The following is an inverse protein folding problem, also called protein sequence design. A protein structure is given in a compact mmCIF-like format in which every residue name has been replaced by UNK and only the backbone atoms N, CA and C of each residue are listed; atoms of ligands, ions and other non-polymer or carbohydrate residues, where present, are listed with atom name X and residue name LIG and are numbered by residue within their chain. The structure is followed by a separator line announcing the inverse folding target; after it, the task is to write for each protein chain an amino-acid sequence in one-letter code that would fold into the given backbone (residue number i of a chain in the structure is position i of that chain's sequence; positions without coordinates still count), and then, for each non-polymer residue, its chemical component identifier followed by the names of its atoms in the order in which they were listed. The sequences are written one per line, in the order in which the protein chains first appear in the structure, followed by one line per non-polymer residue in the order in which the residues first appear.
data_IF_178636504518
#
_entry.id   IF_178636504518
#
_cell.length_a   1.000
_cell.length_b   1.000
_cell.length_c   1.000
_cell.angle_alpha   90.00
_cell.angle_beta   90.00
_cell.angle_gamma   90.00
#
_symmetry.space_group_name_H-M   'P 1'
#
loop_
_entity.id
_entity.type
_entity.pdbx_description
1 polymer ?
#
# COMPACT_ATOMS: atom_id res chain seq x y z
N UNK A 1 -25.06 2.28 -2.90
CA UNK A 1 -24.76 1.35 -2.01
C UNK A 1 -24.23 2.26 -0.69
N UNK A 2 -23.28 3.04 -0.68
CA UNK A 2 -22.61 3.83 0.10
C UNK A 2 -23.57 4.74 0.91
N UNK A 3 -24.40 5.47 0.52
CA UNK A 3 -24.77 6.40 0.98
C UNK A 3 -26.45 5.40 2.11
N UNK A 4 -27.01 4.49 1.50
CA UNK A 4 -27.74 3.53 2.44
C UNK A 4 -27.10 2.92 3.33
N UNK A 5 -25.75 2.20 3.31
CA UNK A 5 -25.06 2.05 4.68
C UNK A 5 -24.49 2.88 5.47
N UNK A 6 -24.70 4.10 4.70
CA UNK A 6 -24.30 5.38 5.67
C UNK A 6 -25.64 5.52 6.84
N UNK A 7 -26.36 5.72 5.77
CA UNK A 7 -27.93 6.19 6.76
C UNK A 7 -28.00 5.04 7.61
N UNK A 8 -28.01 3.75 7.52
CA UNK A 8 -28.21 2.65 8.24
C UNK A 8 -27.20 2.86 9.89
N UNK A 9 -26.31 3.24 9.24
CA UNK A 9 -25.21 3.49 10.84
C UNK A 9 -25.46 4.82 11.42
N UNK A 10 -26.21 6.07 11.04
CA UNK A 10 -26.49 7.03 11.55
C UNK A 10 -28.19 6.86 12.04
N UNK A 11 -28.51 6.08 11.61
CA UNK A 11 -30.18 5.59 12.11
C UNK A 11 -29.67 4.67 13.16
N UNK A 12 -28.50 3.56 13.60
CA UNK A 12 -28.26 2.94 14.46
C UNK A 12 -27.78 4.04 15.75
N UNK A 13 -27.22 5.01 15.48
CA UNK A 13 -26.76 6.00 16.93
C UNK A 13 -28.02 6.78 16.96
N UNK A 14 -28.82 7.45 15.72
CA UNK A 14 -29.69 9.00 16.17
C UNK A 14 -30.90 7.81 16.81
N UNK A 15 -31.43 7.15 16.07
CA UNK A 15 -33.07 6.52 16.02
C UNK A 15 -32.64 5.80 17.17
N UNK A 16 -31.81 4.58 17.24
CA UNK A 16 -32.09 3.46 18.00
C UNK A 16 -31.00 3.41 18.70
N UNK A 17 -30.25 4.52 19.20
CA UNK A 17 -29.14 5.06 20.37
C UNK A 17 -28.52 3.40 20.58
N UNK A 18 -28.04 3.26 19.53
CA UNK A 18 -27.15 2.01 19.56
C UNK A 18 -25.37 2.48 19.87
N UNK A 19 -24.11 2.53 20.45
CA UNK A 19 -23.22 2.56 20.60
C UNK A 19 -22.57 2.05 18.95
N UNK A 20 -21.97 2.52 18.40
CA UNK A 20 -21.09 1.79 17.19
C UNK A 20 -19.55 1.55 18.24
N UNK A 21 -19.77 -0.25 17.87
CA UNK A 21 -18.45 -0.76 18.03
C UNK A 21 -17.48 -0.61 17.14
N UNK A 22 -16.16 -1.39 17.36
CA UNK A 22 -14.67 -0.52 16.15
C UNK A 22 -15.76 -1.55 14.98
N UNK A 23 -15.79 -3.15 14.72
CA UNK A 23 -16.28 -3.79 13.50
C UNK A 23 -17.31 -2.59 12.48
N UNK A 24 -17.92 -2.16 13.57
CA UNK A 24 -18.97 -1.00 12.47
C UNK A 24 -18.35 -0.11 11.87
N UNK A 25 -17.16 0.92 12.68
CA UNK A 25 -16.82 1.89 12.23
C UNK A 25 -15.66 1.38 11.13
N UNK A 26 -14.97 0.01 11.36
CA UNK A 26 -14.19 -0.49 10.37
C UNK A 26 -14.96 -0.60 9.23
N UNK A 27 -16.02 -0.88 8.96
CA UNK A 27 -16.74 -0.92 7.70
C UNK A 27 -17.41 -0.21 7.33
N UNK A 28 -17.79 1.11 8.11
CA UNK A 28 -17.89 2.23 7.02
C UNK A 28 -16.93 2.78 6.61
N UNK A 29 -15.74 2.90 7.51
CA UNK A 29 -14.65 3.77 6.74
C UNK A 29 -13.91 2.99 5.62
N UNK A 30 -13.95 1.64 6.03
CA UNK A 30 -13.77 0.77 4.40
C UNK A 30 -14.32 1.42 3.36
N UNK A 31 -15.69 0.99 3.41
CA UNK A 31 -16.88 1.73 2.61
C UNK A 31 -16.95 3.11 1.89
N UNK A 32 -16.59 3.85 2.87
CA UNK A 32 -15.96 5.11 2.25
C UNK A 32 -15.08 5.47 1.71
N UNK A 33 -13.82 4.54 1.80
CA UNK A 33 -12.70 4.93 1.90
C UNK A 33 -12.31 3.78 -0.19
N UNK A 34 -13.00 3.29 -0.27
CA UNK A 34 -13.49 1.98 -1.62
C UNK A 34 -14.62 3.31 -2.46
N UNK A 35 -14.98 3.95 -2.06
CA UNK A 35 -15.72 4.63 -2.78
C UNK A 35 -15.02 6.29 -3.00
N UNK A 36 -13.84 6.70 -2.41
CA UNK A 36 -13.00 7.91 -2.62
C UNK A 36 -13.72 8.83 -1.92
N UNK A 37 -13.97 8.74 -1.03
CA UNK A 37 -14.84 9.69 -0.02
C UNK A 37 -14.08 9.89 1.06
N UNK A 38 -12.57 10.35 1.03
CA UNK A 38 -11.51 9.78 2.12
C UNK A 38 -11.73 10.82 3.13
N UNK A 39 -12.52 12.38 3.03
CA UNK A 39 -12.57 13.01 3.96
C UNK A 39 -13.46 12.69 4.92
N UNK A 40 -14.82 12.45 4.39
CA UNK A 40 -15.91 11.92 4.95
C UNK A 40 -15.19 10.44 6.22
N UNK A 41 -14.25 9.74 5.67
CA UNK A 41 -13.83 8.45 6.51
C UNK A 41 -12.69 8.98 7.32
N UNK A 42 -12.08 9.87 6.96
CA UNK A 42 -11.00 10.50 7.97
C UNK A 42 -11.99 10.85 9.64
N UNK A 43 -13.18 11.94 8.58
CA UNK A 43 -13.78 12.67 10.15
C UNK A 43 -14.52 11.53 11.00
N UNK A 44 -14.66 10.50 10.13
CA UNK A 44 -15.55 9.23 10.40
C UNK A 44 -14.63 8.62 11.50
N UNK A 45 -13.14 8.33 11.43
CA UNK A 45 -12.18 7.78 12.20
C UNK A 45 -12.34 9.28 13.47
N UNK A 46 -11.99 10.30 13.46
CA UNK A 46 -12.34 11.58 14.28
C UNK A 46 -13.26 11.51 15.35
N UNK A 47 -14.22 10.83 15.10
CA UNK A 47 -15.36 10.49 15.98
C UNK A 47 -15.25 9.55 16.98
N UNK A 48 -14.10 8.56 16.50
CA UNK A 48 -13.95 7.47 17.76
C UNK A 48 -13.40 7.57 19.15
N UNK A 49 -14.37 7.25 20.14
CA UNK A 49 -13.64 8.16 21.40
C UNK A 49 -12.79 6.72 21.65
N UNK A 50 -11.34 7.83 21.94
CA UNK A 50 -10.27 6.92 22.44
C UNK A 50 -9.60 6.49 21.39
N UNK A 51 -8.40 5.72 21.21
CA UNK A 51 -7.56 5.39 20.24
C UNK A 51 -8.37 4.60 19.15
N UNK A 52 -8.33 4.64 17.71
CA UNK A 52 -9.05 3.99 16.62
C UNK A 52 -8.44 2.72 16.64
N UNK A 53 -9.09 1.61 16.19
CA UNK A 53 -8.45 0.33 15.76
C UNK A 53 -7.65 0.06 15.01
N UNK A 54 -6.91 -0.72 14.99
CA UNK A 54 -5.72 -0.78 13.59
C UNK A 54 -6.49 -1.38 12.09
N UNK A 55 -7.58 -1.87 12.08
CA UNK A 55 -8.21 -2.08 11.18
C UNK A 55 -9.13 -1.12 10.42
N UNK A 56 -9.13 -0.15 10.81
CA UNK A 56 -9.93 1.03 10.92
C UNK A 56 -8.86 1.92 10.12
N UNK A 57 -7.56 2.27 10.74
CA UNK A 57 -6.68 3.14 9.92
C UNK A 57 -6.17 2.44 9.12
N UNK A 58 -5.88 0.83 9.15
CA UNK A 58 -5.41 0.49 7.78
C UNK A 58 -6.43 0.39 6.54
N UNK A 59 -7.92 0.32 6.72
CA UNK A 59 -8.88 0.78 5.64
C UNK A 59 -8.41 1.85 5.28
N UNK A 60 -8.46 3.03 5.88
CA UNK A 60 -7.98 4.32 5.56
C UNK A 60 -6.89 4.76 4.83
N UNK A 61 -5.86 4.46 5.21
CA UNK A 61 -4.60 3.86 4.86
C UNK A 61 -4.55 3.79 3.51
N UNK A 62 -5.32 2.27 3.01
CA UNK A 62 -5.56 1.73 1.85
C UNK A 62 -6.44 2.31 0.85
N UNK A 63 -7.36 3.57 1.49
CA UNK A 63 -7.87 4.00 0.77
C UNK A 63 -6.80 5.41 0.28
N UNK A 64 -6.66 5.80 1.16
CA UNK A 64 -5.48 6.90 0.95
C UNK A 64 -4.33 6.70 0.11
N UNK A 65 -3.93 5.24 -0.45
CA UNK A 65 -3.10 4.75 -1.64
C UNK A 65 -3.37 5.03 -2.62
N UNK A 66 -4.57 4.42 -2.86
CA UNK A 66 -6.09 4.51 -3.97
C UNK A 66 -6.10 5.59 -4.57
N UNK A 67 -6.22 6.42 -4.03
CA UNK A 67 -6.69 7.95 -4.45
C UNK A 67 -5.68 8.55 -4.30
N UNK A 68 -4.68 8.34 -3.93
CA UNK A 68 -3.20 9.26 -4.10
C UNK A 68 -3.40 10.40 -3.02
N UNK A 69 -4.20 9.78 -2.28
CA UNK A 69 -4.26 11.25 -1.03
C UNK A 69 -2.75 10.90 0.21
N UNK A 70 -1.74 11.32 -0.72
CA UNK A 70 -0.61 10.80 -0.07
C UNK A 70 -0.32 11.47 1.40
N UNK A 71 -1.44 13.28 1.64
CA UNK A 71 -1.04 13.65 3.01
C UNK A 71 -1.74 13.00 4.08
N UNK A 72 -2.96 12.72 3.93
CA UNK A 72 -3.85 11.88 4.51
C UNK A 72 -2.99 10.64 4.90
N UNK A 73 -2.57 10.25 3.93
CA UNK A 73 -2.08 8.30 3.79
C UNK A 73 -0.43 8.58 4.87
N UNK A 74 0.13 9.85 5.16
CA UNK A 74 1.64 10.12 5.89
C UNK A 74 0.59 10.30 7.68
N UNK A 75 -0.27 11.17 7.37
CA UNK A 75 -0.54 11.19 9.21
C UNK A 75 -1.60 9.20 9.36
N UNK A 76 -1.85 8.95 8.74
CA UNK A 76 -2.84 7.61 9.24
C UNK A 76 -1.48 6.49 9.57
N UNK A 77 -0.24 6.71 8.31
CA UNK A 77 0.88 5.92 8.65
C UNK A 77 1.37 6.14 9.82
N UNK A 78 1.68 7.11 10.03
CA UNK A 78 2.43 7.66 11.36
C UNK A 78 1.47 7.61 12.58
N UNK A 79 0.27 7.17 12.85
CA UNK A 79 -0.87 6.88 13.75
C UNK A 79 -0.80 5.55 14.13
N UNK A 80 -0.45 4.33 13.22
CA UNK A 80 -0.54 2.58 12.41
C UNK A 80 1.26 2.90 13.36
N UNK A 81 2.58 3.47 13.34
CA UNK A 81 3.86 3.15 13.88
C UNK A 81 3.29 2.91 15.41
N UNK A 82 2.91 4.22 15.92
CA UNK A 82 2.67 4.34 17.36
C UNK A 82 1.63 3.42 18.01
N UNK A 83 0.89 2.51 17.24
CA UNK A 83 0.30 1.37 18.01
C UNK A 83 1.10 0.21 17.96
N UNK A 84 2.10 0.26 17.41
CA UNK A 84 3.39 -1.16 17.24
C UNK A 84 2.60 -2.00 16.97
N UNK A 85 1.44 -2.17 16.00
CA UNK A 85 0.65 -3.57 15.61
C UNK A 85 0.61 -3.78 14.30
N UNK A 86 1.66 -3.34 13.72
CA UNK A 86 1.83 -3.50 12.28
C UNK A 86 2.33 -4.65 11.68
N UNK A 87 1.97 -5.37 10.74
CA UNK A 87 1.64 -6.44 9.81
C UNK A 87 2.40 -5.96 8.26
N UNK A 88 3.14 -7.00 7.51
CA UNK A 88 3.60 -6.79 6.77
C UNK A 88 3.19 -5.38 5.36
N UNK A 89 2.10 -5.56 5.32
CA UNK A 89 1.85 -5.03 4.15
C UNK A 89 1.20 -3.57 4.80
N UNK A 90 1.25 -3.14 6.15
CA UNK A 90 1.25 -2.39 6.70
C UNK A 90 2.52 -1.43 6.22
N UNK A 91 3.83 -1.87 6.47
CA UNK A 91 4.83 -1.63 6.75
C UNK A 91 5.45 -1.42 4.99
N UNK A 92 4.41 -1.78 3.92
CA UNK A 92 5.22 -1.63 2.62
C UNK A 92 4.40 -0.67 2.26
N UNK A 93 2.86 0.18 2.61
CA UNK A 93 2.19 0.70 2.40
C UNK A 93 3.07 2.16 2.43
N UNK A 94 3.50 2.49 4.11
CA UNK A 94 3.64 3.25 4.48
C UNK A 94 4.88 4.07 4.11
N UNK A 95 5.61 2.98 3.75
CA UNK A 95 7.36 2.90 2.81
C UNK A 95 7.31 3.45 1.70
N UNK A 96 5.84 3.23 1.08
CA UNK A 96 5.46 3.66 -0.60
C UNK A 96 4.95 4.96 -0.44
N UNK A 97 3.82 5.39 0.06
CA UNK A 97 3.74 7.11 0.75
C UNK A 97 4.72 7.68 0.86
N UNK A 98 6.09 7.35 1.84
CA UNK A 98 7.03 8.13 2.15
C UNK A 98 7.81 8.29 1.20
N UNK A 99 8.15 7.24 0.50
CA UNK A 99 8.86 7.60 -0.81
C UNK A 99 8.45 8.39 -2.05
N UNK A 100 7.07 8.53 -2.15
CA UNK A 100 6.16 9.37 -2.85
C UNK A 100 6.18 10.87 -2.31
N UNK A 101 6.27 10.82 -0.99
CA UNK A 101 6.48 12.13 -0.50
C UNK A 101 7.88 13.17 -0.67
N UNK A 102 9.12 11.50 -1.02
CA UNK A 102 10.46 12.02 -1.27
C UNK A 102 10.96 12.26 0.54
N UNK A 103 10.39 11.36 1.91
CA UNK A 103 11.16 11.51 2.88
C UNK A 103 11.95 10.05 2.96
N UNK A 104 12.73 10.12 2.37
CA UNK A 104 14.00 9.45 3.03
C UNK A 104 14.09 9.12 4.17
N UNK A 105 14.33 9.70 4.97
CA UNK A 105 14.58 9.18 6.44
C UNK A 105 13.53 8.43 7.18
N UNK A 106 12.01 8.51 6.51
CA UNK A 106 11.56 8.07 7.38
C UNK A 106 10.87 6.83 6.15
N UNK A 107 11.41 6.22 5.38
CA UNK A 107 11.75 5.61 4.23
C UNK A 107 12.64 4.68 5.25
N UNK A 108 13.69 5.28 4.95
CA UNK A 108 14.84 4.26 6.46
C UNK A 108 14.34 3.67 7.41
N UNK A 109 13.78 4.61 7.95
CA UNK A 109 13.55 4.11 9.87
C UNK A 109 12.44 2.93 9.70
N UNK A 110 11.51 3.00 8.38
CA UNK A 110 10.42 1.83 8.26
C UNK A 110 11.09 0.36 7.59
N UNK A 111 12.03 0.80 6.95
CA UNK A 111 13.18 -0.42 6.56
C UNK A 111 13.64 -1.13 7.88
N UNK A 112 14.83 0.04 8.46
CA UNK A 112 15.34 -0.42 9.87
C UNK A 112 14.16 -1.51 11.02
N UNK A 113 12.63 -0.58 11.16
CA UNK A 113 11.82 -1.20 11.93
C UNK A 113 11.22 -2.33 11.26
N UNK A 114 11.57 -3.06 9.88
CA UNK A 114 10.90 -4.06 9.39
C UNK A 114 11.96 -5.10 9.25
N UNK A 115 13.27 -4.67 9.68
CA UNK A 115 14.25 -5.86 9.59
C UNK A 115 14.88 -6.11 11.32
N UNK A 116 14.29 -5.31 12.23
CA UNK A 116 14.28 -5.50 13.41
C UNK A 116 13.40 -6.28 14.26
N UNK A 117 12.21 -6.45 13.40
CA UNK A 117 10.83 -7.18 13.78
C UNK A 117 11.17 -7.95 12.59
N UNK A 118 12.09 -9.00 12.05
CA UNK A 118 12.13 -9.83 11.07
C UNK A 118 10.97 -9.56 10.17
N UNK A 119 10.17 -8.69 9.43
CA UNK A 119 9.23 -8.74 8.79
C UNK A 119 9.61 -8.62 7.18
N UNK A 120 9.50 -9.37 6.92
CA UNK A 120 10.35 -10.20 5.36
C UNK A 120 9.14 -9.87 4.23
N UNK A 121 9.20 -8.60 3.13
CA UNK A 121 8.20 -9.69 2.24
C UNK A 121 8.55 -10.61 1.53
N UNK A 122 7.58 -11.33 1.10
CA UNK A 122 7.70 -12.87 0.35
C UNK A 122 7.92 -11.90 -0.94
N UNK A 123 8.70 -12.76 -1.51
CA UNK A 123 9.58 -11.99 -3.40
C UNK A 123 8.70 -12.87 -3.80
N UNK A 124 7.66 -11.67 -4.72
CA UNK A 124 7.10 -12.04 -5.82
C UNK A 124 7.74 -12.48 -6.92
N UNK A 125 7.40 -13.90 -7.79
CA UNK A 125 7.93 -14.03 -9.01
C UNK A 125 7.08 -14.16 -9.98
N UNK A 126 7.45 -13.91 -11.22
CA UNK A 126 6.78 -14.26 -12.32
C UNK A 126 7.28 -14.66 -13.19
N UNK A 127 6.52 -16.03 -14.22
CA UNK A 127 7.40 -16.74 -14.83
C UNK A 127 7.08 -16.44 -16.04
N UNK A 128 8.14 -16.53 -17.57
CA UNK A 128 7.82 -15.96 -18.80
C UNK A 128 8.48 -17.30 -19.86
N UNK A 129 7.72 -18.30 -20.44
CA UNK A 129 7.90 -18.78 -21.61
C UNK A 129 9.17 -17.96 -22.54
N UNK A 130 10.77 -18.17 -23.34
CA UNK A 130 11.31 -17.45 -24.02
C UNK A 130 11.81 -19.11 -24.91
N UNK A 131 11.86 -18.70 -25.66
CA UNK A 131 11.90 -19.50 -27.01
C UNK A 131 13.58 -18.94 -27.35
N UNK A 132 14.72 -20.07 -27.61
CA UNK A 132 15.84 -20.21 -28.01
C UNK A 132 15.69 -19.64 -29.45
N UNK A 133 17.22 -19.79 -30.36
CA UNK A 133 17.34 -19.33 -31.70
C UNK A 133 17.14 -20.95 -32.46
N UNK A 134 17.13 -22.17 -31.46
CA UNK A 134 16.41 -23.13 -32.30
C UNK A 134 14.78 -23.74 -32.02
N UNK A 135 14.43 -23.19 -31.25
CA UNK A 135 12.67 -22.94 -31.04
C UNK A 135 12.56 -24.03 -29.64
N UNK A 136 13.64 -24.49 -29.02
CA UNK A 136 13.30 -24.76 -27.15
C UNK A 136 12.29 -22.91 -27.05
N UNK A 137 11.42 -24.07 -26.06
CA UNK A 137 10.48 -22.75 -24.76
C UNK A 137 11.30 -23.59 -23.54
N UNK A 138 11.64 -22.26 -22.59
CA UNK A 138 12.65 -22.18 -21.48
C UNK A 138 11.14 -21.76 -20.60
N UNK A 139 11.36 -22.08 -19.41
CA UNK A 139 10.43 -21.25 -18.48
C UNK A 139 11.63 -20.59 -17.81
N UNK A 140 11.54 -19.26 -17.40
CA UNK A 140 12.33 -18.36 -16.64
C UNK A 140 11.45 -18.10 -15.85
N UNK A 141 11.99 -17.78 -14.47
CA UNK A 141 11.55 -17.40 -13.31
C UNK A 141 12.08 -15.68 -12.69
N UNK A 142 11.76 -14.86 -12.51
CA UNK A 142 12.35 -13.61 -12.14
C UNK A 142 11.45 -12.96 -11.22
N UNK A 143 12.07 -12.10 -10.65
CA UNK A 143 11.61 -11.56 -9.47
C UNK A 143 12.26 -9.76 -9.48
N UNK A 144 11.31 -9.26 -8.92
CA UNK A 144 11.74 -7.87 -9.01
C UNK A 144 13.49 -7.92 -8.51
N UNK A 145 14.56 -6.46 -9.84
CA UNK A 145 15.71 -6.22 -9.19
C UNK A 145 16.82 -8.14 -9.60
N UNK A 146 15.98 -9.27 -10.35
CA UNK A 146 16.65 -10.05 -10.12
C UNK A 146 17.51 -10.00 -11.33
N UNK A 147 18.68 -10.68 -11.17
CA UNK A 147 20.25 -10.73 -11.82
C UNK A 147 20.62 -12.13 -12.09
N UNK A 148 19.70 -12.93 -11.87
CA UNK A 148 20.00 -14.54 -11.70
C UNK A 148 20.52 -14.68 -12.76
N UNK A 149 19.86 -14.65 -13.99
CA UNK A 149 19.24 -14.66 -15.88
C UNK A 149 21.15 -14.77 -16.06
N UNK A 150 21.65 -15.51 -16.80
CA UNK A 150 22.43 -15.38 -17.69
C UNK A 150 22.80 -13.86 -18.53
N UNK A 151 21.21 -13.48 -19.38
CA UNK A 151 21.47 -12.81 -19.82
C UNK A 151 21.18 -10.95 -19.38
N UNK A 152 21.08 -10.76 -17.75
CA UNK A 152 20.49 -10.22 -17.43
C UNK A 152 20.67 -8.51 -17.57
N UNK A 153 22.33 -8.71 -18.17
CA UNK A 153 22.74 -7.31 -18.45
C UNK A 153 22.12 -7.20 -19.79
N UNK A 154 21.55 -7.78 -20.57
CA UNK A 154 21.07 -7.11 -22.06
C UNK A 154 19.82 -7.07 -22.04
N UNK A 155 19.03 -7.69 -20.75
CA UNK A 155 17.82 -7.17 -20.52
C UNK A 155 17.75 -5.97 -19.77
N UNK A 156 18.93 -5.39 -18.98
CA UNK A 156 18.54 -4.26 -18.32
C UNK A 156 19.47 -3.11 -19.43
N UNK A 157 20.11 -3.70 -20.08
CA UNK A 157 19.97 -2.71 -21.31
C UNK A 157 19.01 -2.69 -21.90
N UNK A 158 18.14 -2.98 -22.22
CA UNK A 158 17.02 -2.89 -23.18
C UNK A 158 15.91 -2.37 -22.47
N UNK A 159 15.56 -2.49 -21.26
CA UNK A 159 15.21 -1.89 -20.52
C UNK A 159 15.36 -1.02 -19.97
N UNK A 160 16.80 0.13 -20.01
CA UNK A 160 16.84 0.99 -19.38
C UNK A 160 16.75 2.10 -21.31
N UNK A 161 17.09 1.43 -22.59
CA UNK A 161 16.79 1.76 -23.77
C UNK A 161 15.08 1.87 -23.70
N UNK A 162 14.11 1.16 -23.81
CA UNK A 162 13.21 1.28 -23.43
C UNK A 162 12.17 2.72 -22.39
N UNK A 163 13.12 2.97 -21.39
CA UNK A 163 12.51 3.54 -20.57
C UNK A 163 13.14 4.85 -20.98
N UNK A 164 14.24 5.09 -21.66
CA UNK A 164 14.68 6.57 -22.21
C UNK A 164 13.72 6.81 -23.46
N UNK A 165 13.13 5.87 -24.02
CA UNK A 165 12.74 5.92 -25.04
C UNK A 165 11.23 6.56 -25.05
N UNK A 166 10.68 5.72 -23.48
CA UNK A 166 9.05 6.31 -23.13
C UNK A 166 9.15 7.67 -22.58
N UNK A 167 9.93 9.08 -22.39
CA UNK A 167 9.45 10.17 -21.97
C UNK A 167 8.05 10.76 -22.83
N UNK A 168 7.58 10.01 -22.09
CA UNK A 168 5.89 10.80 -22.03
C UNK A 168 5.08 10.07 -21.05
N UNK A 169 5.45 9.63 -19.39
CA UNK A 169 4.95 9.42 -18.36
C UNK A 169 5.59 9.79 -17.03
N UNK A 170 5.04 10.34 -15.89
CA UNK A 170 5.98 11.07 -14.51
C UNK A 170 6.78 10.13 -14.06
N UNK A 171 7.61 10.71 -14.15
CA UNK A 171 8.57 10.20 -13.02
C UNK A 171 8.12 9.37 -11.71
N UNK A 172 7.74 7.67 -12.31
CA UNK A 172 7.27 6.78 -10.88
C UNK A 172 8.94 6.95 -10.44
N UNK A 173 8.89 7.35 -9.15
CA UNK A 173 9.90 6.74 -8.17
C UNK A 173 9.84 5.48 -8.01
N UNK A 174 11.43 4.94 -7.81
CA UNK A 174 11.69 3.44 -7.81
C UNK A 174 10.34 2.40 -7.19
N UNK A 175 9.73 1.31 -7.40
CA UNK A 175 9.08 0.72 -6.44
C UNK A 175 10.01 0.65 -5.24
N UNK A 176 9.53 -0.09 -4.05
CA UNK A 176 10.09 -0.15 -2.56
C UNK A 176 10.94 -2.02 -3.70
N UNK A 177 11.80 -2.10 -4.21
CA UNK A 177 12.79 -3.39 -4.09
C UNK A 177 13.51 -3.39 -2.59
N UNK A 178 13.46 -4.50 -1.48
CA UNK A 178 13.87 -4.73 -1.12
C UNK A 178 15.70 -5.95 -1.50
N UNK A 179 16.36 -5.27 -2.07
CA UNK A 179 17.67 -5.64 -2.05
C UNK A 179 18.12 -6.66 -1.05
N UNK A 180 17.90 -7.97 -1.04
CA UNK A 180 17.83 -8.96 -0.11
C UNK A 180 19.71 -9.22 0.29
#
# INVERSE_FOLDING_TARGET
MVDIRRQLFTSMVNEYQIEPSPEHYSCIVNMLGRAGRLEEAEDLVGQITGQPEFSVLQSLLGACRVYGNVEMGVRIADALVEMERMGLTSYVLMSNLYAEKRQREKVEKIRKEMREREVKKEVGFSWVYASDTVGSLYLHRFSSGDMSHPQSEEIWREKKHLQDNLVEAEPTLEPFNMEI
#
